data_IF_583994926510
#
_entry.id   IF_583994926510
#
_cell.length_a   1.000
_cell.length_b   1.000
_cell.length_c   1.000
_cell.angle_alpha   90.00
_cell.angle_beta   90.00
_cell.angle_gamma   90.00
#
_symmetry.space_group_name_H-M   'P 1'
#
loop_
_entity.id
_entity.type
_entity.pdbx_description
1 polymer ?
#
# COMPACT_ATOMS: atom_id res chain seq x y z
N UNK A 1 -52.08 -72.35 37.54
CA UNK A 1 -51.23 -71.71 36.35
C UNK A 1 -49.69 -71.29 36.40
N UNK A 2 -49.54 -70.69 35.24
CA UNK A 2 -48.00 -70.08 35.36
C UNK A 2 -48.62 -68.57 35.38
N UNK A 3 -47.72 -67.46 35.81
CA UNK A 3 -46.05 -67.77 35.54
C UNK A 3 -45.43 -67.04 36.55
N UNK A 4 -43.98 -66.97 35.94
CA UNK A 4 -42.90 -66.28 37.07
C UNK A 4 -42.11 -65.28 36.39
N UNK A 5 -40.99 -64.72 37.25
CA UNK A 5 -39.71 -63.71 37.31
C UNK A 5 -40.36 -61.95 37.94
N UNK A 6 -39.52 -61.43 38.32
CA UNK A 6 -38.16 -61.32 38.83
C UNK A 6 -37.55 -60.32 39.33
N UNK A 7 -36.45 -60.38 39.86
CA UNK A 7 -35.52 -59.19 40.80
C UNK A 7 -35.32 -58.61 42.18
N UNK A 8 -34.88 -58.29 43.36
CA UNK A 8 -33.26 -58.53 43.21
C UNK A 8 -33.33 -57.74 44.75
N UNK A 9 -32.18 -57.42 44.72
CA UNK A 9 -30.93 -57.51 44.76
C UNK A 9 -29.90 -57.66 46.11
N UNK A 10 -28.53 -57.06 46.20
CA UNK A 10 -27.10 -57.26 46.90
C UNK A 10 -26.02 -56.55 47.14
N UNK A 11 -25.31 -56.17 48.19
CA UNK A 11 -24.43 -55.03 47.98
C UNK A 11 -22.70 -55.77 48.83
N UNK A 12 -21.83 -55.19 47.70
CA UNK A 12 -20.50 -55.16 47.74
C UNK A 12 -19.40 -55.08 49.20
N UNK A 13 -18.22 -55.80 49.03
CA UNK A 13 -17.15 -55.41 49.63
C UNK A 13 -15.90 -57.18 50.23
N UNK A 14 -15.03 -57.10 50.68
CA UNK A 14 -13.50 -56.20 50.61
C UNK A 14 -12.40 -56.76 50.29
N UNK A 15 -11.30 -56.32 50.30
CA UNK A 15 -9.37 -56.61 50.54
C UNK A 15 -8.48 -57.44 49.61
N UNK A 16 -7.77 -56.42 49.54
CA UNK A 16 -5.93 -56.54 49.06
C UNK A 16 -6.12 -57.86 48.09
N UNK A 17 -4.55 -56.78 47.50
CA UNK A 17 -2.94 -57.28 47.42
C UNK A 17 -2.34 -57.62 46.30
N UNK A 18 -0.77 -57.56 46.35
CA UNK A 18 0.08 -57.48 45.54
C UNK A 18 0.37 -56.74 43.99
N UNK A 19 1.70 -56.15 44.60
CA UNK A 19 2.89 -56.07 43.91
C UNK A 19 2.91 -55.57 42.25
N UNK A 20 3.38 -55.20 40.80
CA UNK A 20 4.32 -55.00 40.56
C UNK A 20 5.18 -53.60 39.93
N UNK A 21 6.33 -53.51 40.15
CA UNK A 21 6.98 -51.86 39.85
C UNK A 21 7.89 -52.43 38.61
N UNK A 22 7.14 -51.74 37.10
CA UNK A 22 7.67 -51.67 36.39
C UNK A 22 8.24 -50.72 35.66
N UNK A 23 9.65 -49.92 35.67
CA UNK A 23 10.16 -49.26 35.47
C UNK A 23 10.07 -48.96 34.02
N UNK A 24 8.89 -47.88 33.53
CA UNK A 24 8.89 -47.59 31.95
C UNK A 24 10.07 -46.60 31.96
N UNK A 25 10.94 -47.24 31.30
CA UNK A 25 12.02 -46.18 30.31
C UNK A 25 11.05 -45.14 29.17
N UNK A 26 10.94 -44.44 29.17
CA UNK A 26 10.60 -43.46 28.27
C UNK A 26 12.15 -43.43 27.71
N UNK A 27 12.36 -43.86 26.42
CA UNK A 27 13.39 -43.64 25.10
C UNK A 27 12.18 -42.19 24.79
N UNK A 28 12.90 -41.24 25.14
CA UNK A 28 12.65 -39.83 24.36
C UNK A 28 12.90 -39.96 22.98
N UNK A 29 12.41 -40.45 22.16
CA UNK A 29 12.94 -40.62 20.53
C UNK A 29 12.46 -39.31 20.35
N UNK A 30 13.48 -38.08 20.46
CA UNK A 30 13.10 -36.69 19.97
C UNK A 30 12.22 -36.66 18.15
N UNK A 31 11.55 -36.39 18.09
CA UNK A 31 10.81 -36.73 16.68
C UNK A 31 11.54 -35.08 15.60
N UNK A 32 12.56 -35.05 16.04
CA UNK A 32 13.69 -34.32 14.86
C UNK A 32 13.61 -34.53 13.40
N UNK A 33 11.86 -34.62 13.10
CA UNK A 33 11.62 -35.05 11.88
C UNK A 33 10.67 -34.16 11.48
N UNK A 34 11.17 -33.11 10.85
CA UNK A 34 10.62 -31.55 10.12
C UNK A 34 9.80 -32.56 9.13
N UNK A 35 8.82 -32.21 9.33
CA UNK A 35 7.39 -32.94 8.43
C UNK A 35 7.30 -32.16 6.97
N UNK A 36 8.26 -33.10 5.96
CA UNK A 36 8.35 -32.00 5.03
C UNK A 36 7.05 -32.60 4.35
N UNK A 37 6.71 -30.85 3.18
CA UNK A 37 4.96 -31.25 3.07
C UNK A 37 5.71 -32.04 1.82
N UNK A 38 4.64 -32.59 1.59
CA UNK A 38 4.35 -33.78 0.67
C UNK A 38 5.12 -33.35 -1.33
N UNK A 39 4.12 -31.74 -1.13
CA UNK A 39 4.50 -30.81 -2.33
C UNK A 39 5.52 -29.70 -1.71
N UNK A 40 6.09 -29.40 -3.16
CA UNK A 40 6.68 -27.63 -2.39
C UNK A 40 6.55 -27.17 -3.69
N UNK A 41 6.36 -26.08 -3.76
CA UNK A 41 6.64 -24.87 -4.96
C UNK A 41 8.00 -24.14 -4.58
N UNK A 42 8.97 -23.95 -5.54
CA UNK A 42 10.19 -22.93 -5.11
C UNK A 42 10.02 -22.15 -6.43
N UNK A 43 10.68 -20.83 -6.37
CA UNK A 43 10.38 -19.56 -7.40
C UNK A 43 12.15 -19.52 -7.90
N UNK A 44 12.33 -19.38 -9.25
CA UNK A 44 13.87 -18.88 -9.60
C UNK A 44 14.66 -19.85 -9.26
N UNK A 45 16.00 -19.76 -8.97
CA UNK A 45 17.03 -20.27 -8.20
C UNK A 45 16.51 -21.07 -7.04
N UNK A 46 15.66 -20.55 -6.25
CA UNK A 46 15.51 -21.00 -4.84
C UNK A 46 15.76 -22.42 -4.60
N UNK A 47 15.64 -23.00 -3.31
CA UNK A 47 15.23 -24.75 -2.81
C UNK A 47 14.03 -24.28 -1.65
N UNK A 48 13.94 -22.98 -1.02
CA UNK A 48 12.96 -22.69 0.04
C UNK A 48 11.37 -23.49 -0.83
N UNK A 49 10.60 -23.84 0.16
CA UNK A 49 9.19 -23.33 0.22
C UNK A 49 8.66 -22.34 -0.08
N UNK A 50 8.07 -21.80 -1.10
CA UNK A 50 7.66 -20.67 -0.79
C UNK A 50 5.62 -20.66 -1.06
N UNK A 51 5.18 -19.87 -0.32
CA UNK A 51 4.11 -19.58 0.14
C UNK A 51 3.29 -18.69 -0.33
N UNK A 52 4.22 -17.28 0.03
CA UNK A 52 4.07 -15.46 -0.41
C UNK A 52 4.71 -15.19 -1.69
N UNK A 53 4.30 -14.75 -2.29
CA UNK A 53 4.87 -13.98 -3.30
C UNK A 53 4.28 -12.15 -3.47
N UNK A 54 4.85 -10.94 -3.32
CA UNK A 54 4.59 -10.02 -3.75
C UNK A 54 5.24 -9.48 -5.08
N UNK A 55 4.90 -9.01 -5.93
CA UNK A 55 4.64 -8.85 -7.51
C UNK A 55 4.19 -7.52 -7.67
N UNK A 56 5.17 -6.75 -8.69
CA UNK A 56 4.60 -4.97 -9.02
C UNK A 56 3.55 -5.44 -9.81
N UNK A 57 3.00 -4.23 -10.36
CA UNK A 57 2.08 -4.14 -11.87
C UNK A 57 3.02 -4.03 -12.72
N UNK A 58 2.87 -5.66 -13.86
CA UNK A 58 2.98 -5.52 -14.91
C UNK A 58 4.32 -6.35 -15.20
N UNK A 59 4.44 -6.64 -13.82
CA UNK A 59 6.21 -7.70 -13.56
C UNK A 59 5.58 -9.18 -13.49
N UNK A 60 6.58 -9.20 -14.17
CA UNK A 60 7.12 -11.00 -14.18
C UNK A 60 7.85 -12.00 -13.27
N UNK A 61 6.89 -12.95 -12.54
CA UNK A 61 7.79 -13.41 -11.66
C UNK A 61 8.77 -14.54 -12.31
N UNK A 62 9.84 -14.75 -11.30
CA UNK A 62 10.80 -15.77 -11.33
C UNK A 62 9.82 -17.57 -11.88
N UNK A 63 10.40 -18.10 -12.66
CA UNK A 63 10.03 -19.61 -12.74
C UNK A 63 9.74 -20.44 -11.60
N UNK A 64 8.06 -20.52 -11.43
CA UNK A 64 7.92 -21.64 -10.56
C UNK A 64 8.48 -23.21 -10.90
N UNK A 65 8.96 -23.57 -9.89
CA UNK A 65 8.97 -25.13 -10.03
C UNK A 65 8.67 -25.82 -9.01
N UNK A 66 8.39 -27.17 -9.02
CA UNK A 66 7.87 -28.18 -7.74
C UNK A 66 8.34 -29.24 -7.20
N UNK A 67 8.33 -29.51 -5.90
CA UNK A 67 8.82 -31.12 -6.26
C UNK A 67 8.22 -31.92 -5.46
N UNK A 68 7.50 -33.00 -5.27
CA UNK A 68 6.72 -34.19 -4.77
C UNK A 68 7.94 -35.12 -4.40
N UNK A 69 7.25 -35.66 -2.68
CA UNK A 69 8.27 -36.26 -1.98
C UNK A 69 7.09 -37.40 -1.96
N UNK A 70 7.78 -38.64 -2.28
CA UNK A 70 7.18 -40.02 -2.52
C UNK A 70 5.99 -40.59 -3.13
N UNK A 71 6.22 -39.44 -4.17
CA UNK A 71 5.16 -39.70 -5.26
C UNK A 71 5.37 -39.74 -6.96
N UNK A 72 4.97 -41.01 -7.45
CA UNK A 72 5.74 -40.32 -8.94
C UNK A 72 4.70 -39.56 -9.66
N UNK A 73 4.94 -38.54 -10.76
CA UNK A 73 3.88 -37.50 -11.28
C UNK A 73 3.79 -37.93 -12.52
N UNK A 74 2.46 -38.29 -12.61
CA UNK A 74 1.83 -38.33 -14.37
C UNK A 74 1.54 -36.71 -14.67
N UNK A 75 1.00 -35.88 -14.18
CA UNK A 75 0.65 -34.21 -14.82
C UNK A 75 0.68 -33.44 -13.94
N UNK A 76 1.02 -32.35 -13.93
CA UNK A 76 0.76 -30.80 -13.44
C UNK A 76 0.43 -29.86 -14.21
N UNK A 77 -0.45 -28.79 -13.35
CA UNK A 77 -0.73 -27.97 -13.79
C UNK A 77 -0.96 -26.66 -12.82
N UNK A 78 -0.58 -25.33 -13.13
CA UNK A 78 -1.27 -23.82 -12.59
C UNK A 78 -2.21 -23.81 -12.96
N UNK A 79 -2.82 -22.95 -11.94
CA UNK A 79 -4.07 -21.61 -12.35
C UNK A 79 -4.05 -20.81 -10.93
N UNK A 80 -4.32 -19.42 -11.25
CA UNK A 80 -5.01 -18.43 -11.04
C UNK A 80 -6.12 -18.49 -10.91
N UNK A 81 -6.53 -18.21 -8.96
CA UNK A 81 -8.00 -17.91 -8.86
C UNK A 81 -8.20 -16.43 -9.64
N UNK A 82 -7.52 -15.88 -9.34
CA UNK A 82 -7.97 -14.28 -10.35
C UNK A 82 -7.15 -13.77 -11.05
N UNK A 83 -8.10 -13.92 -12.48
CA UNK A 83 -6.81 -14.05 -13.72
C UNK A 83 -6.85 -12.31 -14.44
N UNK A 84 -7.94 -11.49 -13.26
CA UNK A 84 -7.53 -9.83 -13.91
C UNK A 84 -6.38 -9.41 -12.96
N UNK A 85 -6.17 -10.32 -12.14
CA UNK A 85 -5.12 -9.37 -11.06
C UNK A 85 -3.70 -10.09 -11.73
N UNK A 86 -4.09 -11.17 -12.01
CA UNK A 86 -2.74 -11.87 -12.70
C UNK A 86 -3.04 -13.34 -13.03
N UNK A 87 -2.23 -13.27 -14.22
CA UNK A 87 -1.97 -14.62 -15.02
C UNK A 87 -1.03 -15.65 -15.10
N UNK A 88 -0.86 -16.80 -15.74
CA UNK A 88 -0.24 -18.05 -15.72
C UNK A 88 0.33 -18.20 -17.28
N UNK A 89 1.29 -18.01 -16.93
CA UNK A 89 2.47 -17.75 -18.19
C UNK A 89 2.93 -19.03 -18.24
N UNK A 90 2.57 -20.31 -18.63
CA UNK A 90 3.09 -21.80 -18.93
C UNK A 90 4.90 -21.36 -19.93
N UNK A 91 6.02 -21.94 -19.07
CA UNK A 91 7.07 -22.27 -19.61
C UNK A 91 7.50 -23.26 -20.48
N UNK A 92 7.06 -24.43 -19.70
CA UNK A 92 7.72 -25.38 -20.06
C UNK A 92 6.83 -26.68 -19.03
N UNK A 93 6.91 -28.01 -19.13
CA UNK A 93 6.30 -29.27 -18.44
C UNK A 93 6.52 -28.89 -16.96
N UNK A 94 5.39 -28.56 -16.33
CA UNK A 94 5.51 -28.23 -15.24
C UNK A 94 5.84 -27.47 -14.58
N UNK A 95 6.33 -26.00 -15.56
CA UNK A 95 7.02 -24.78 -15.01
C UNK A 95 6.20 -23.33 -15.76
N UNK A 96 5.90 -22.38 -14.85
CA UNK A 96 5.50 -21.40 -14.96
C UNK A 96 5.80 -20.13 -14.41
N UNK A 97 5.61 -18.90 -15.09
CA UNK A 97 5.63 -17.60 -14.44
C UNK A 97 4.34 -17.22 -14.23
N UNK A 98 4.00 -16.23 -13.39
CA UNK A 98 3.30 -15.26 -12.70
C UNK A 98 2.99 -14.09 -13.66
N UNK A 99 2.70 -13.43 -14.51
CA UNK A 99 2.53 -12.19 -15.22
C UNK A 99 1.28 -11.37 -13.65
N UNK A 100 1.82 -10.34 -13.93
CA UNK A 100 0.53 -9.24 -12.84
C UNK A 100 0.20 -8.23 -13.78
N UNK A 101 -0.88 -8.05 -13.81
CA UNK A 101 -2.05 -7.44 -14.75
C UNK A 101 -2.45 -6.26 -14.36
N UNK A 102 -3.36 -6.12 -12.38
CA UNK A 102 -3.49 -5.32 -12.08
C UNK A 102 -3.63 -5.68 -10.56
N UNK A 103 -3.50 -4.51 -9.75
CA UNK A 103 -3.70 -4.45 -8.23
C UNK A 103 -4.30 -4.94 -7.70
N UNK A 104 -4.00 -6.05 -6.46
CA UNK A 104 -5.10 -6.77 -5.96
C UNK A 104 -4.11 -7.90 -5.82
N UNK A 105 -5.16 -9.33 -4.61
CA UNK A 105 -4.67 -10.28 -4.71
C UNK A 105 -5.50 -11.51 -5.00
N UNK A 106 -4.68 -12.83 -4.96
CA UNK A 106 -5.66 -14.07 -5.19
C UNK A 106 -4.40 -14.92 -4.79
N UNK A 107 -4.58 -16.60 -5.77
CA UNK A 107 -4.04 -17.47 -5.22
C UNK A 107 -3.38 -18.06 -6.63
N UNK A 108 -1.90 -18.67 -6.72
CA UNK A 108 -1.59 -19.63 -7.69
C UNK A 108 -1.60 -21.17 -6.93
N UNK A 109 -2.10 -22.02 -7.30
CA UNK A 109 -2.71 -22.97 -6.85
C UNK A 109 -1.90 -24.12 -8.17
N UNK A 110 -1.13 -24.88 -6.98
CA UNK A 110 -0.27 -25.92 -8.49
C UNK A 110 -1.65 -27.65 -8.00
N UNK A 111 -2.03 -28.17 -9.04
CA UNK A 111 -2.53 -29.27 -9.05
C UNK A 111 -1.77 -30.09 -9.75
N UNK A 112 -1.59 -31.28 -8.75
CA UNK A 112 -0.33 -32.86 -9.53
C UNK A 112 -1.57 -33.96 -9.33
N UNK A 113 -1.57 -34.42 -10.75
CA UNK A 113 -2.02 -35.60 -10.87
C UNK A 113 -1.07 -36.88 -10.43
N UNK A 114 -0.57 -37.76 -9.59
CA UNK A 114 0.44 -38.93 -9.73
C UNK A 114 -0.09 -40.13 -10.50
N UNK A 115 0.84 -41.25 -10.51
CA UNK A 115 0.63 -41.94 -11.43
C UNK A 115 -0.14 -43.00 -10.92
N UNK A 116 -0.54 -43.35 -9.48
CA UNK A 116 -1.04 -44.03 -8.65
C UNK A 116 -2.48 -43.52 -8.22
N UNK A 117 -2.64 -42.43 -9.01
CA UNK A 117 -4.25 -41.76 -9.33
C UNK A 117 -4.45 -41.08 -8.45
N UNK A 118 -3.97 -40.47 -7.36
CA UNK A 118 -3.94 -39.03 -6.50
C UNK A 118 -4.08 -37.88 -7.20
N UNK A 119 -4.51 -36.97 -6.62
CA UNK A 119 -4.72 -35.43 -6.35
C UNK A 119 -3.79 -34.78 -5.63
N UNK A 120 -3.08 -34.56 -5.77
CA UNK A 120 -2.41 -33.33 -4.86
C UNK A 120 -2.46 -32.02 -5.25
N UNK A 121 -2.76 -30.86 -4.13
CA UNK A 121 -2.54 -29.29 -4.41
C UNK A 121 -1.77 -28.46 -3.39
N UNK A 122 -1.34 -27.99 -4.14
CA UNK A 122 -0.37 -26.75 -3.28
C UNK A 122 -0.39 -25.78 -3.71
N UNK A 123 -1.04 -24.16 -2.50
CA UNK A 123 -0.57 -22.85 -3.11
C UNK A 123 -0.08 -22.30 -2.79
N UNK A 124 0.13 -21.00 -3.71
CA UNK A 124 1.04 -19.59 -3.10
C UNK A 124 0.23 -17.93 -3.12
N UNK A 125 0.07 -17.70 -1.96
CA UNK A 125 -0.72 -16.45 -2.13
C UNK A 125 0.25 -15.65 -3.03
N UNK A 126 -0.18 -14.84 -3.79
CA UNK A 126 0.11 -13.22 -4.72
C UNK A 126 -0.70 -12.10 -4.26
N UNK A 127 0.31 -10.84 -3.89
CA UNK A 127 0.44 -9.66 -3.92
C UNK A 127 0.14 -9.14 -4.73
N UNK A 128 -0.53 -8.82 -5.88
CA UNK A 128 0.01 -7.67 -6.83
C UNK A 128 0.03 -5.87 -6.64
N UNK A 129 0.92 -5.65 -5.95
CA UNK A 129 0.95 -4.07 -5.89
C UNK A 129 1.63 -3.26 -6.55
N UNK A 130 0.73 -1.86 -6.71
CA UNK A 130 1.08 -0.57 -7.31
C UNK A 130 2.19 0.13 -6.55
N UNK A 131 3.30 0.81 -7.41
CA UNK A 131 3.96 1.35 -6.59
C UNK A 131 3.72 2.72 -6.60
N UNK A 132 3.90 3.33 -5.63
CA UNK A 132 3.47 4.76 -5.12
C UNK A 132 5.29 5.93 -4.86
N UNK A 133 5.00 6.35 -5.34
CA UNK A 133 5.66 7.82 -4.43
C UNK A 133 6.13 7.79 -2.87
N UNK A 134 7.81 7.51 -2.76
CA UNK A 134 8.12 6.32 -1.65
C UNK A 134 7.39 8.03 -0.25
N UNK A 135 6.88 7.51 0.34
CA UNK A 135 6.78 8.26 2.02
C UNK A 135 6.64 7.56 3.23
N UNK A 136 6.90 8.47 4.07
CA UNK A 136 7.09 7.83 5.44
C UNK A 136 5.68 8.25 6.45
N UNK A 137 5.52 7.17 6.78
CA UNK A 137 4.24 6.87 7.77
C UNK A 137 4.71 6.51 9.07
N UNK A 138 3.75 7.00 9.94
CA UNK A 138 3.79 6.38 11.39
C UNK A 138 2.52 5.65 11.53
N UNK A 139 3.15 4.33 12.55
CA UNK A 139 2.01 3.59 13.25
C UNK A 139 1.15 4.09 14.19
N UNK A 140 0.21 4.36 14.34
CA UNK A 140 -1.03 4.56 15.30
C UNK A 140 -1.01 3.73 16.49
N UNK A 141 -0.99 2.35 16.37
CA UNK A 141 -0.59 1.77 17.31
C UNK A 141 0.61 0.14 16.96
N UNK A 142 1.13 -0.42 17.99
CA UNK A 142 1.56 -1.54 17.61
C UNK A 142 0.66 -2.45 16.27
N UNK A 143 0.86 -2.67 15.03
CA UNK A 143 1.00 -3.56 14.35
C UNK A 143 1.21 -4.51 14.04
N UNK A 144 0.50 -5.53 12.93
CA UNK A 144 1.04 -6.65 12.62
C UNK A 144 1.27 -6.59 11.07
N UNK A 145 3.28 -7.46 10.92
CA UNK A 145 3.66 -7.47 9.36
C UNK A 145 3.38 -8.78 8.57
N UNK A 146 2.57 -8.59 7.90
CA UNK A 146 2.45 -9.85 6.94
C UNK A 146 3.15 -9.94 5.68
N UNK A 147 3.31 -11.48 5.11
CA UNK A 147 4.18 -11.86 3.91
C UNK A 147 3.65 -11.53 2.64
N UNK A 148 2.15 -11.19 2.69
CA UNK A 148 1.24 -10.65 1.74
C UNK A 148 0.00 -9.75 2.05
N UNK A 149 -1.09 -8.80 1.24
CA UNK A 149 -1.62 -8.21 1.48
C UNK A 149 -2.99 -8.95 2.09
N UNK A 150 -2.79 -9.70 2.83
CA UNK A 150 -3.99 -10.36 3.85
C UNK A 150 -3.24 -10.93 5.33
N UNK A 151 -4.36 -11.00 6.48
CA UNK A 151 -4.38 -11.57 7.77
C UNK A 151 -4.45 -12.48 7.97
N UNK A 152 -5.30 -13.42 6.70
CA UNK A 152 -5.21 -14.46 6.51
C UNK A 152 -5.27 -15.63 5.37
N UNK A 153 -3.94 -15.83 5.10
CA UNK A 153 -4.11 -16.17 3.13
C UNK A 153 -3.84 -17.70 3.22
N UNK A 154 -4.39 -18.35 4.07
CA UNK A 154 -4.49 -20.21 4.28
C UNK A 154 -3.28 -20.76 3.57
N UNK A 155 -2.08 -20.22 3.35
CA UNK A 155 -0.82 -21.22 2.86
C UNK A 155 0.07 -21.41 3.89
N UNK A 156 0.41 -20.58 4.80
CA UNK A 156 0.99 -21.04 5.53
C UNK A 156 0.65 -21.27 6.69
N UNK A 157 1.31 -21.64 8.14
CA UNK A 157 0.21 -21.80 9.78
C UNK A 157 0.50 -20.31 9.92
N UNK A 158 1.32 -19.44 9.86
CA UNK A 158 1.19 -18.01 10.12
C UNK A 158 1.54 -17.19 8.89
N UNK A 159 0.55 -16.23 9.04
CA UNK A 159 1.06 -15.12 7.10
C UNK A 159 2.19 -14.03 7.74
N UNK A 160 1.92 -13.79 9.53
CA UNK A 160 2.62 -12.69 10.00
C UNK A 160 4.37 -13.07 10.29
N UNK A 161 5.27 -12.06 9.49
CA UNK A 161 6.50 -12.23 9.24
C UNK A 161 6.83 -11.13 10.81
N UNK A 162 6.03 -10.23 11.16
CA UNK A 162 6.80 -9.78 11.91
C UNK A 162 5.99 -8.92 12.53
N UNK A 163 6.13 -7.65 13.51
CA UNK A 163 5.29 -6.46 14.02
C UNK A 163 6.05 -4.94 13.89
N UNK A 164 5.63 -4.01 13.85
CA UNK A 164 6.23 -2.67 13.83
C UNK A 164 5.32 -2.24 15.51
N UNK A 165 6.35 -1.96 16.21
CA UNK A 165 5.48 -0.95 17.43
C UNK A 165 4.91 0.31 17.51
N UNK A 166 4.56 0.78 18.58
CA UNK A 166 3.53 2.01 18.12
C UNK A 166 4.40 3.71 18.29
N UNK A 167 3.93 4.45 17.08
CA UNK A 167 4.98 5.50 16.86
C UNK A 167 6.10 5.25 15.97
N UNK A 168 6.70 4.15 15.70
CA UNK A 168 7.34 3.61 14.42
C UNK A 168 7.31 4.24 13.01
N UNK A 169 8.24 5.21 12.36
CA UNK A 169 8.12 5.58 11.12
C UNK A 169 8.81 4.76 10.36
N UNK A 170 8.09 3.81 9.38
CA UNK A 170 8.49 3.46 8.03
C UNK A 170 8.40 4.19 6.81
N UNK A 171 8.92 3.72 5.62
CA UNK A 171 8.59 4.21 4.54
C UNK A 171 7.27 3.63 3.39
N UNK A 172 6.33 3.91 3.13
CA UNK A 172 5.28 3.12 2.24
C UNK A 172 6.55 3.02 1.08
N UNK A 173 5.54 2.58 0.39
CA UNK A 173 6.77 2.23 -1.20
C UNK A 173 5.55 1.60 -2.77
N UNK A 174 4.46 0.72 -1.75
CA UNK A 174 3.22 0.62 -2.55
C UNK A 174 1.89 0.26 -1.84
N UNK A 175 1.08 -0.44 -2.52
CA UNK A 175 -0.73 -0.43 -2.25
C UNK A 175 -0.81 -1.72 -3.01
N UNK A 176 -1.32 -2.16 -2.02
CA UNK A 176 -2.25 -3.74 -2.56
C UNK A 176 -3.24 -4.15 -1.36
N UNK A 177 -5.01 -3.90 -2.01
CA UNK A 177 -6.10 -4.22 -1.19
C UNK A 177 -5.85 -3.07 -0.22
N UNK A 178 -5.98 -3.42 0.78
CA UNK A 178 -6.18 -2.79 2.25
C UNK A 178 -5.12 -2.53 3.31
N UNK A 179 -4.08 -2.56 2.04
CA UNK A 179 -2.39 -2.91 3.12
C UNK A 179 -1.64 -1.97 1.91
N UNK A 180 -1.03 -1.24 2.79
CA UNK A 180 0.45 -0.74 2.08
C UNK A 180 1.62 -1.95 2.11
N UNK A 181 2.53 -1.75 1.35
CA UNK A 181 3.98 -2.05 1.39
C UNK A 181 4.78 -1.73 1.53
N UNK A 182 5.81 -1.98 2.88
CA UNK A 182 6.23 -0.87 3.25
C UNK A 182 7.86 -1.40 3.28
N UNK A 183 8.92 -0.81 3.17
CA UNK A 183 10.20 -0.64 4.00
C UNK A 183 10.89 -0.01 5.08
N UNK A 184 11.77 -0.81 5.51
CA UNK A 184 12.18 -0.51 6.69
C UNK A 184 14.08 -0.38 6.08
N UNK A 185 14.73 0.23 6.55
CA UNK A 185 16.16 0.79 5.86
C UNK A 185 17.13 0.09 8.11
N UNK A 186 17.10 -0.96 7.54
CA UNK A 186 17.84 -1.82 8.73
C UNK A 186 19.24 -2.03 8.40
N UNK A 187 19.99 -1.87 9.56
CA UNK A 187 21.48 -1.95 9.19
C UNK A 187 21.90 -3.65 9.42
N UNK A 188 22.65 -3.69 8.36
CA UNK A 188 23.33 -5.14 8.25
C UNK A 188 22.15 -6.53 8.08
N UNK A 189 21.87 -5.98 6.66
CA UNK A 189 20.90 -6.94 5.89
C UNK A 189 22.26 -6.84 4.42
N UNK A 190 21.76 -8.17 3.72
CA UNK A 190 22.97 -8.38 2.84
C UNK A 190 22.16 -8.05 1.08
N UNK A 191 22.96 -8.17 -0.07
CA UNK A 191 22.60 -6.92 -0.75
C UNK A 191 21.49 -6.19 -1.10
N UNK A 192 20.29 -7.01 -1.44
CA UNK A 192 19.21 -6.65 -1.45
C UNK A 192 18.27 -5.64 0.00
N UNK A 193 18.91 -5.64 1.06
CA UNK A 193 18.98 -4.78 1.88
C UNK A 193 17.74 -3.91 2.57
N UNK A 194 16.29 -4.29 2.04
CA UNK A 194 15.32 -3.82 2.96
C UNK A 194 14.78 -4.90 3.40
N UNK A 195 14.33 -4.61 4.54
CA UNK A 195 13.46 -5.71 5.45
C UNK A 195 12.04 -5.21 5.11
N UNK A 196 11.00 -5.82 4.21
CA UNK A 196 9.50 -5.40 3.49
C UNK A 196 8.59 -6.08 3.90
N UNK A 197 7.47 -5.76 3.92
CA UNK A 197 6.58 -6.54 4.71
C UNK A 197 5.14 -5.78 3.91
N UNK A 198 4.24 -5.82 4.82
CA UNK A 198 2.34 -5.31 4.03
C UNK A 198 2.16 -4.81 5.38
N UNK A 199 1.95 -4.30 6.21
CA UNK A 199 0.63 -3.67 6.81
C UNK A 199 -0.55 -2.97 6.50
N UNK A 200 -1.84 -2.82 7.33
CA UNK A 200 -2.94 -2.57 6.89
C UNK A 200 -2.97 -0.87 7.36
N UNK A 201 -3.59 -0.34 6.16
CA UNK A 201 -3.40 1.20 5.87
C UNK A 201 -4.38 2.04 7.19
N UNK A 202 -5.37 0.50 7.68
CA UNK A 202 -5.99 0.84 8.99
C UNK A 202 -4.94 1.57 10.58
N UNK A 203 -3.86 0.78 10.33
CA UNK A 203 -3.15 0.91 11.37
C UNK A 203 -1.76 1.89 11.46
N UNK A 204 -1.88 2.37 9.86
CA UNK A 204 -0.86 3.61 10.02
C UNK A 204 -1.49 5.18 9.85
N UNK A 205 -0.52 6.01 10.14
CA UNK A 205 -0.75 7.71 9.77
C UNK A 205 -0.04 8.20 8.80
N UNK A 206 -0.11 8.61 7.26
CA UNK A 206 0.69 9.09 6.44
C UNK A 206 0.47 10.83 7.33
N UNK A 207 2.17 11.90 7.67
CA UNK A 207 1.64 13.30 8.62
C UNK A 207 1.76 13.97 6.67
N UNK A 208 0.99 15.09 7.04
CA UNK A 208 1.59 15.98 5.77
C UNK A 208 2.89 16.56 6.18
N UNK A 209 3.24 16.87 5.26
CA UNK A 209 4.77 17.28 4.79
C UNK A 209 5.02 18.86 4.36
N UNK A 210 3.83 19.20 3.60
CA UNK A 210 3.88 20.74 3.13
C UNK A 210 2.62 20.86 2.40
N UNK A 211 2.33 21.89 2.26
CA UNK A 211 0.95 22.43 1.74
C UNK A 211 1.50 23.18 0.22
N UNK A 212 0.85 22.96 -1.47
CA UNK A 212 1.57 23.97 -2.08
C UNK A 212 0.08 24.14 -2.66
N UNK A 213 0.66 25.73 -3.22
CA UNK A 213 -0.73 26.55 -3.83
C UNK A 213 0.22 26.99 -4.75
N UNK A 214 -0.20 27.93 -5.99
CA UNK A 214 0.03 28.96 -6.79
C UNK A 214 0.61 30.10 -6.29
N UNK A 215 1.62 30.27 -6.40
CA UNK A 215 2.45 31.34 -5.65
C UNK A 215 2.27 32.43 -6.12
N UNK A 216 1.04 33.06 -7.70
CA UNK A 216 0.61 34.17 -7.64
C UNK A 216 -0.90 33.65 -8.29
N UNK A 217 -2.05 34.52 -8.29
CA UNK A 217 -3.10 34.99 -8.96
C UNK A 217 -3.43 36.26 -9.46
N UNK A 218 -4.25 35.90 -10.29
CA UNK A 218 -4.88 37.45 -11.13
C UNK A 218 -6.19 37.52 -11.36
N UNK A 219 -6.86 38.13 -11.21
CA UNK A 219 -8.24 38.47 -10.71
C UNK A 219 -8.39 39.85 -11.60
N UNK A 220 -9.68 39.71 -12.48
CA UNK A 220 -10.16 41.41 -12.71
C UNK A 220 -11.14 41.37 -11.76
N UNK A 221 -11.13 42.70 -11.54
CA UNK A 221 -12.07 42.96 -10.13
C UNK A 221 -13.82 42.67 -10.38
N UNK A 222 -14.61 41.58 -9.28
CA UNK A 222 -15.52 40.92 -9.51
C UNK A 222 -15.30 39.60 -10.04
N UNK A 223 -14.14 39.33 -10.43
CA UNK A 223 -13.84 37.88 -10.60
C UNK A 223 -13.82 37.07 -8.90
N UNK A 224 -13.94 35.71 -8.99
CA UNK A 224 -13.96 34.88 -7.88
C UNK A 224 -13.97 33.61 -7.50
N UNK A 225 -12.57 32.71 -7.27
CA UNK A 225 -12.17 31.75 -7.37
C UNK A 225 -11.65 31.17 -6.07
N UNK A 226 -11.76 29.67 -6.12
CA UNK A 226 -11.30 29.06 -5.09
C UNK A 226 -9.63 28.37 -4.83
N UNK A 227 -8.84 28.91 -4.14
CA UNK A 227 -7.88 28.89 -3.66
C UNK A 227 -7.59 26.80 -3.73
N UNK A 228 -6.69 26.38 -4.75
CA UNK A 228 -6.77 25.15 -4.84
C UNK A 228 -5.46 24.74 -3.74
N UNK A 229 -5.35 23.63 -3.01
CA UNK A 229 -4.95 23.25 -1.80
C UNK A 229 -3.99 22.21 -2.11
N UNK A 230 -3.00 21.46 -2.60
CA UNK A 230 -2.24 20.37 -2.81
C UNK A 230 -1.89 19.97 -1.49
N UNK A 231 -1.79 18.56 -0.65
CA UNK A 231 -1.32 18.17 0.10
C UNK A 231 -0.28 17.04 0.03
N UNK A 232 0.69 17.11 0.45
CA UNK A 232 2.25 16.10 0.14
C UNK A 232 2.58 15.46 1.68
N UNK A 233 2.63 14.25 1.33
CA UNK A 233 2.49 13.62 0.28
C UNK A 233 0.98 13.20 -0.07
N UNK A 234 0.67 12.74 -1.32
CA UNK A 234 -0.57 12.44 -1.54
C UNK A 234 -1.57 11.44 -0.85
N UNK A 235 -0.79 10.75 0.21
CA UNK A 235 -1.77 9.71 0.93
C UNK A 235 -1.48 10.65 2.49
N UNK A 236 -1.17 11.46 2.63
CA UNK A 236 -1.49 11.78 3.69
C UNK A 236 -3.29 12.64 3.84
N UNK A 237 -3.90 12.07 5.20
CA UNK A 237 -5.39 13.24 5.50
C UNK A 237 -5.43 14.71 4.79
N UNK A 238 -6.36 15.23 4.27
CA UNK A 238 -6.19 16.44 4.12
C UNK A 238 -6.88 16.65 5.32
N UNK A 239 -6.19 17.58 5.81
CA UNK A 239 -5.76 18.49 7.19
C UNK A 239 -7.34 19.40 7.06
N UNK A 240 -7.36 19.77 8.36
CA UNK A 240 -7.93 20.93 8.59
C UNK A 240 -7.72 22.79 8.03
N UNK A 241 -7.88 23.04 6.98
CA UNK A 241 -7.18 24.56 6.62
C UNK A 241 -7.90 25.62 7.68
N UNK A 242 -6.70 26.54 7.36
CA UNK A 242 -7.07 28.41 8.27
C UNK A 242 -6.62 29.17 7.17
N UNK A 243 -7.41 29.61 6.46
CA UNK A 243 -7.38 30.68 5.68
C UNK A 243 -6.99 32.27 6.14
N UNK A 244 -5.90 33.09 5.73
CA UNK A 244 -6.11 34.38 6.02
C UNK A 244 -5.84 35.26 4.52
N UNK A 245 -6.04 36.66 4.87
CA UNK A 245 -5.26 37.64 3.68
C UNK A 245 -4.73 38.88 4.23
N UNK A 246 -3.62 38.94 4.07
CA UNK A 246 -2.90 40.34 4.49
C UNK A 246 -3.76 41.98 4.15
N UNK A 247 -4.64 41.51 3.41
CA UNK A 247 -5.72 43.10 2.93
C UNK A 247 -7.01 42.66 2.58
N UNK A 248 -7.94 42.28 3.53
CA UNK A 248 -8.61 41.87 3.28
C UNK A 248 -9.97 42.72 2.42
N UNK A 249 -9.52 44.13 2.67
CA UNK A 249 -10.21 45.13 1.62
C UNK A 249 -9.81 45.10 -0.04
N UNK A 250 -8.70 44.42 -0.08
CA UNK A 250 -7.96 43.99 -1.60
C UNK A 250 -8.68 42.85 -2.53
N UNK A 251 -8.64 41.66 -1.51
CA UNK A 251 -9.45 40.32 -1.66
C UNK A 251 -9.49 39.98 -0.40
N UNK A 252 -10.80 39.23 0.05
CA UNK A 252 -10.99 38.33 0.99
C UNK A 252 -11.46 36.61 0.05
N UNK A 253 -10.50 35.97 1.36
CA UNK A 253 -10.69 34.24 1.35
C UNK A 253 -11.36 33.76 2.64
N UNK A 254 -12.45 32.69 2.13
CA UNK A 254 -13.28 32.06 3.60
C UNK A 254 -13.10 31.34 3.61
N UNK A 255 -13.96 30.30 4.57
CA UNK A 255 -13.44 29.56 5.72
C UNK A 255 -13.23 28.25 4.60
N UNK A 256 -13.28 27.96 3.15
CA UNK A 256 -13.36 27.20 2.53
C UNK A 256 -12.32 27.63 1.34
N UNK A 257 -11.60 28.41 1.52
CA UNK A 257 -10.38 28.80 0.68
C UNK A 257 -10.84 29.52 -0.39
N UNK A 258 -12.61 29.74 -0.25
CA UNK A 258 -12.99 30.58 -1.78
C UNK A 258 -12.07 32.13 -1.56
N UNK A 259 -11.47 32.89 -2.79
CA UNK A 259 -11.05 34.33 -3.31
C UNK A 259 -12.51 34.97 -3.84
N UNK A 260 -12.54 35.81 -2.75
CA UNK A 260 -13.28 36.89 -3.34
C UNK A 260 -12.74 38.59 -3.63
N UNK A 261 -12.82 39.29 -4.86
CA UNK A 261 -12.31 40.34 -5.05
C UNK A 261 -13.23 41.12 -4.72
N UNK A 262 -12.29 42.57 -4.13
CA UNK A 262 -13.12 43.84 -3.33
C UNK A 262 -12.60 45.00 -4.26
N UNK A 263 -11.30 45.54 -4.28
CA UNK A 263 -10.54 46.26 -4.73
C UNK A 263 -9.16 46.10 -5.70
N UNK A 264 -9.26 46.80 -6.59
CA UNK A 264 -7.88 46.78 -7.06
C UNK A 264 -6.65 46.72 -6.57
N UNK A 265 -5.60 46.06 -6.59
CA UNK A 265 -4.17 46.03 -5.31
C UNK A 265 -3.53 44.70 -5.42
N UNK A 266 -3.04 44.41 -4.73
CA UNK A 266 -2.08 43.37 -4.29
C UNK A 266 -2.37 42.99 -2.81
N UNK A 267 -2.57 41.63 -2.13
CA UNK A 267 -2.98 40.93 -1.14
C UNK A 267 -2.13 39.69 -1.09
N UNK A 268 -1.65 39.21 -0.13
CA UNK A 268 -0.85 37.46 0.06
C UNK A 268 -2.03 36.50 1.23
N UNK A 269 -3.00 36.17 0.30
CA UNK A 269 -3.61 34.96 0.94
C UNK A 269 -2.49 33.42 1.58
N UNK A 270 -2.88 33.52 3.11
CA UNK A 270 -2.12 32.65 3.13
C UNK A 270 -3.29 31.29 3.87
N UNK A 271 -2.80 29.62 3.48
CA UNK A 271 -3.34 28.77 3.91
C UNK A 271 -2.20 28.24 4.75
N UNK A 272 -2.95 27.39 6.03
CA UNK A 272 -2.44 26.97 7.05
C UNK A 272 -2.89 25.22 7.57
N UNK A 273 -2.26 24.93 8.16
CA UNK A 273 -2.39 23.70 9.00
C UNK A 273 -3.37 24.23 9.57
N UNK A 274 -4.15 23.80 10.57
CA UNK A 274 -4.76 23.91 12.07
C UNK A 274 -3.76 23.68 13.21
N UNK A 275 -2.87 23.07 13.14
CA UNK A 275 -1.58 22.49 14.16
C UNK A 275 -0.62 23.58 14.00
N UNK A 276 -0.96 24.67 13.03
CA UNK A 276 -0.10 25.92 12.59
C UNK A 276 0.98 25.17 12.11
N UNK A 277 1.71 23.66 11.86
CA UNK A 277 2.85 23.38 11.23
C UNK A 277 3.20 23.69 10.17
N UNK A 278 2.62 23.66 9.18
CA UNK A 278 2.37 23.55 7.53
C UNK A 278 1.78 24.88 7.01
N UNK A 279 2.49 25.88 6.16
CA UNK A 279 2.03 26.88 5.90
C UNK A 279 2.16 27.14 4.35
N UNK A 280 1.34 27.81 3.31
CA UNK A 280 1.51 28.28 1.88
C UNK A 280 0.87 29.55 1.27
N UNK A 281 1.24 29.98 0.77
CA UNK A 281 0.94 31.60 0.20
C UNK A 281 1.32 31.75 -1.13
N UNK A 282 -0.25 32.59 -1.48
CA UNK A 282 -0.46 32.86 -2.88
C UNK A 282 -0.33 34.36 -3.01
N UNK A 283 0.16 35.16 -3.80
CA UNK A 283 -0.10 36.61 -4.21
C UNK A 283 -1.31 37.05 -4.96
N UNK A 284 -2.43 37.35 -4.37
CA UNK A 284 -3.28 37.91 -5.61
C UNK A 284 -3.32 39.36 -5.97
N UNK A 285 -3.00 39.66 -7.30
CA UNK A 285 -3.18 40.55 -7.68
C UNK A 285 -4.62 40.59 -8.85
N UNK A 286 -5.15 41.89 -8.19
CA UNK A 286 -6.34 42.41 -8.49
C UNK A 286 -6.28 43.62 -9.42
N UNK A 287 -7.06 43.43 -10.85
CA UNK A 287 -7.00 44.58 -12.00
C UNK A 287 -8.41 45.28 -11.71
N UNK A 288 -8.36 46.41 -12.10
CA UNK A 288 -9.50 47.35 -11.80
C UNK A 288 -10.04 47.23 -13.53
N UNK A 289 -11.12 46.32 -13.12
CA UNK A 289 -12.31 46.11 -14.53
C UNK A 289 -12.30 47.44 -15.60
N UNK A 290 -11.44 47.30 -16.70
CA UNK A 290 -11.68 48.85 -17.44
C UNK A 290 -9.94 49.20 -17.78
N UNK A 291 -9.11 48.25 -18.16
CA UNK A 291 -8.00 48.20 -18.76
C UNK A 291 -6.90 49.41 -18.35
N UNK A 292 -6.44 49.52 -17.43
CA UNK A 292 -4.66 50.10 -16.89
C UNK A 292 -4.37 49.01 -16.88
N UNK A 293 -2.78 49.25 -17.82
CA UNK A 293 -1.57 48.43 -17.34
C UNK A 293 -0.94 48.98 -16.06
N UNK A 294 -0.97 48.02 -14.94
CA UNK A 294 0.32 48.39 -13.52
C UNK A 294 1.35 48.85 -14.24
N UNK A 295 2.23 50.24 -13.49
CA UNK A 295 3.34 49.83 -13.92
C UNK A 295 4.11 50.00 -12.68
N UNK A 296 5.28 49.10 -12.92
CA UNK A 296 6.08 48.49 -11.33
C UNK A 296 6.47 50.15 -10.72
N UNK A 297 6.14 49.96 -9.68
CA UNK A 297 7.00 50.91 -8.97
C UNK A 297 8.71 51.08 -8.58
N UNK A 298 9.09 50.05 -9.16
CA UNK A 298 10.61 49.80 -9.04
C UNK A 298 11.37 50.69 -10.18
N UNK A 299 10.89 51.23 -11.42
CA UNK A 299 11.61 52.11 -12.49
C UNK A 299 11.83 53.48 -12.05
N UNK A 300 12.87 53.92 -11.90
CA UNK A 300 13.30 55.44 -12.20
C UNK A 300 13.44 55.91 -13.35
N UNK A 301 12.70 56.81 -13.33
CA UNK A 301 12.83 57.92 -14.78
C UNK A 301 13.73 58.38 -15.32
N UNK A 302 13.91 57.61 -16.77
CA UNK A 302 15.56 58.18 -17.67
C UNK A 302 14.79 59.32 -18.49
N UNK A 303 14.90 60.45 -18.66
CA UNK A 303 14.46 61.23 -19.29
C UNK A 303 14.67 61.46 -20.55
N UNK A 304 13.34 61.44 -21.35
CA UNK A 304 12.89 62.21 -22.27
C UNK A 304 13.79 62.03 -23.65
N UNK A 305 13.52 61.29 -24.94
CA UNK A 305 14.05 61.38 -26.20
C UNK A 305 12.93 61.00 -27.15
N UNK A 306 12.18 61.79 -27.81
CA UNK A 306 11.22 61.92 -28.80
C UNK A 306 11.86 61.11 -30.29
N UNK A 307 10.94 60.52 -30.78
CA UNK A 307 11.38 60.08 -32.40
C UNK A 307 9.56 59.19 -33.16
N UNK A 308 9.03 59.90 -33.49
CA UNK A 308 8.43 59.35 -34.72
C UNK A 308 8.09 58.00 -34.88
N UNK A 309 6.70 57.66 -34.76
CA UNK A 309 5.52 56.82 -35.54
C UNK A 309 6.24 56.19 -37.15
N UNK A 310 6.43 54.59 -36.99
CA UNK A 310 6.06 54.17 -38.33
C UNK A 310 5.04 52.82 -37.78
N UNK A 311 4.16 52.76 -38.48
CA UNK A 311 3.21 51.22 -38.65
C UNK A 311 4.28 50.72 -39.36
N UNK A 312 4.43 49.18 -38.81
CA UNK A 312 4.27 48.06 -39.59
C UNK A 312 3.59 46.60 -39.35
N UNK A 313 3.04 45.96 -39.57
CA UNK A 313 1.87 45.05 -39.49
C UNK A 313 2.67 43.43 -39.25
N UNK A 314 2.04 42.64 -38.45
CA UNK A 314 1.71 41.44 -38.45
C UNK A 314 0.36 40.93 -37.35
N UNK A 315 0.08 39.47 -37.45
CA UNK A 315 -1.35 39.11 -37.34
C UNK A 315 -0.33 38.20 -36.30
N UNK A 316 -1.45 37.49 -35.29
CA UNK A 316 -0.87 36.93 -34.25
C UNK A 316 -0.89 35.28 -34.78
N UNK A 317 -0.22 34.86 -33.81
CA UNK A 317 -0.30 33.09 -33.72
C UNK A 317 -0.57 32.20 -32.79
N UNK A 318 -1.92 31.82 -33.02
CA UNK A 318 -2.39 30.86 -32.18
C UNK A 318 -1.36 29.46 -31.82
N UNK A 319 -0.88 29.04 -31.19
CA UNK A 319 -0.47 27.36 -30.70
C UNK A 319 -0.61 26.82 -29.78
N UNK A 320 -1.67 25.47 -30.00
CA UNK A 320 -1.61 24.91 -29.01
C UNK A 320 -0.43 23.61 -29.34
N UNK A 321 -0.65 22.69 -28.52
CA UNK A 321 -0.04 21.44 -28.93
C UNK A 321 1.80 21.21 -28.54
N UNK A 322 2.30 21.06 -28.01
CA UNK A 322 2.66 19.36 -27.39
C UNK A 322 3.07 19.17 -26.03
#
# INVERSE_FOLDING_TARGET
MKVQYWGWKLVVFVILSVILCVVYFRVEVKAEDVAVSTVRIMIGEGTEARHHMGLAMDAVSDEFRFEVKGYEVKSSAYASSNPDVFTIQNTSEGRCRVQAVSQGTGYVTLTIRTKDGKKLTERIFVSVYETISACDAVTKRRADVYRGASDHADVENNDKKGELEKGETITLIAICDDYFRFARKEENIEPDGYYTGFVKMTDVTVPVTSLMVEEELFFDLGEEEALDVEVEPELAPEPEFLYDSSSPEIAVIDEKGFIQTKRAGITVNTVSTADGLHKAKCTVYVYSSGGAAWEDPGKEEGSTGNTTIQESSKKPKNKFDF
#
